data_IF_735668659602
#
_entry.id   IF_735668659602
#
_cell.length_a   1.000
_cell.length_b   1.000
_cell.length_c   1.000
_cell.angle_alpha   90.00
_cell.angle_beta   90.00
_cell.angle_gamma   90.00
#
_symmetry.space_group_name_H-M   'P 1'
#
loop_
_entity.id
_entity.type
_entity.pdbx_description
1 polymer ?
#
# COMPACT_ATOMS: atom_id res chain seq x y z
N UNK A 1 14.37 -47.10 31.44
CA UNK A 1 13.48 -46.07 30.91
C UNK A 1 12.39 -46.28 29.48
N UNK A 2 11.29 -46.42 29.28
CA UNK A 2 10.27 -46.88 28.43
C UNK A 2 9.54 -45.79 28.25
N UNK A 3 8.43 -45.42 26.99
CA UNK A 3 7.99 -44.69 26.46
C UNK A 3 6.41 -45.36 25.82
N UNK A 4 5.25 -45.23 26.27
CA UNK A 4 4.27 -45.35 25.65
C UNK A 4 3.57 -44.61 24.61
N UNK A 5 3.74 -44.44 23.69
CA UNK A 5 3.10 -43.63 22.84
C UNK A 5 1.59 -43.49 22.50
N UNK A 6 0.76 -44.32 22.89
CA UNK A 6 -0.78 -44.55 23.32
C UNK A 6 -1.32 -43.39 24.39
N UNK A 7 -0.39 -43.65 25.69
CA UNK A 7 -0.81 -42.43 26.80
C UNK A 7 0.19 -41.58 26.85
N UNK A 8 1.33 -41.33 25.58
CA UNK A 8 2.20 -40.32 26.14
C UNK A 8 3.20 -39.97 26.93
N UNK A 9 3.05 -41.06 27.69
CA UNK A 9 3.93 -41.52 29.16
C UNK A 9 5.30 -42.36 28.84
N UNK A 10 5.80 -41.67 29.56
CA UNK A 10 7.30 -42.35 30.19
C UNK A 10 7.54 -42.69 31.69
N UNK A 11 8.32 -43.94 31.54
CA UNK A 11 7.98 -44.93 32.99
C UNK A 11 9.62 -44.99 33.22
N UNK A 12 9.95 -45.01 34.31
CA UNK A 12 11.35 -45.42 34.83
C UNK A 12 11.65 -46.36 35.90
N UNK A 13 12.77 -47.20 36.47
CA UNK A 13 12.65 -47.59 37.54
C UNK A 13 14.02 -47.23 38.06
N UNK A 14 13.91 -46.73 39.33
CA UNK A 14 15.06 -46.70 39.75
C UNK A 14 15.90 -47.99 40.06
N UNK A 15 16.81 -48.23 39.32
CA UNK A 15 17.87 -49.65 39.86
C UNK A 15 18.58 -50.27 41.00
N UNK A 16 18.57 -48.71 41.98
CA UNK A 16 18.53 -49.26 43.77
C UNK A 16 17.86 -48.84 44.58
N UNK A 17 17.60 -49.16 45.78
CA UNK A 17 16.51 -48.90 46.56
C UNK A 17 17.26 -47.29 47.23
N UNK A 18 16.25 -46.90 47.82
CA UNK A 18 16.93 -45.47 48.33
C UNK A 18 16.95 -46.09 49.98
N UNK A 19 18.15 -45.62 50.64
CA UNK A 19 17.98 -45.38 52.47
C UNK A 19 16.98 -44.90 53.03
N UNK A 20 16.92 -45.13 53.51
CA UNK A 20 16.05 -44.29 54.79
C UNK A 20 16.86 -42.70 55.16
N UNK A 21 16.18 -41.58 54.78
CA UNK A 21 16.86 -40.41 54.84
C UNK A 21 17.38 -39.90 53.27
N UNK A 22 17.53 -40.50 52.55
CA UNK A 22 17.97 -40.30 51.05
C UNK A 22 16.83 -39.91 50.22
N UNK A 23 16.91 -38.79 49.57
CA UNK A 23 15.95 -38.49 48.63
C UNK A 23 16.45 -38.35 47.33
N UNK A 24 16.02 -38.80 46.06
CA UNK A 24 16.11 -38.54 44.76
C UNK A 24 15.55 -37.73 44.26
N UNK A 25 16.24 -36.85 43.20
CA UNK A 25 16.33 -35.51 42.48
C UNK A 25 15.31 -35.96 40.83
N UNK A 26 14.21 -36.13 41.07
CA UNK A 26 14.08 -36.60 39.47
C UNK A 26 13.61 -35.33 38.58
N UNK A 27 14.14 -35.17 37.76
CA UNK A 27 13.84 -34.59 36.87
C UNK A 27 13.41 -34.63 35.39
N UNK A 28 12.02 -34.11 35.24
CA UNK A 28 11.53 -34.33 33.96
C UNK A 28 11.40 -33.70 32.77
N UNK A 29 12.05 -33.92 31.82
CA UNK A 29 11.81 -32.65 30.36
C UNK A 29 10.29 -33.10 29.58
N UNK A 30 9.49 -32.14 29.87
CA UNK A 30 8.04 -32.41 29.36
C UNK A 30 8.77 -31.76 27.70
N UNK A 31 7.58 -32.39 27.17
CA UNK A 31 7.51 -32.25 25.77
C UNK A 31 5.67 -31.74 25.53
N UNK A 32 5.94 -30.25 25.15
CA UNK A 32 4.71 -29.61 24.92
C UNK A 32 3.71 -30.17 23.69
N UNK A 33 2.65 -31.01 23.84
CA UNK A 33 1.91 -31.79 23.12
C UNK A 33 0.29 -30.80 23.01
N UNK A 34 -0.03 -29.71 21.94
CA UNK A 34 -1.12 -29.54 21.65
C UNK A 34 -1.44 -28.38 20.78
N UNK A 35 -1.94 -28.51 19.22
CA UNK A 35 -2.15 -27.55 18.67
C UNK A 35 -3.07 -26.77 19.13
N UNK A 36 -3.59 -26.39 20.18
CA UNK A 36 -4.72 -25.64 21.17
C UNK A 36 -4.08 -24.54 22.02
N UNK A 37 -2.86 -24.78 22.06
CA UNK A 37 -2.11 -23.90 23.30
C UNK A 37 -2.12 -24.02 24.40
N UNK A 38 -2.53 -25.39 24.56
CA UNK A 38 -2.47 -25.64 25.99
C UNK A 38 -1.61 -26.69 26.44
N UNK A 39 -0.12 -26.65 26.92
CA UNK A 39 0.82 -27.47 27.61
C UNK A 39 0.13 -27.96 29.09
N UNK A 40 -0.31 -29.19 29.34
CA UNK A 40 -0.02 -30.35 29.99
C UNK A 40 1.06 -30.70 30.25
N UNK A 41 1.72 -30.45 32.22
CA UNK A 41 2.32 -31.50 32.12
C UNK A 41 1.73 -31.97 33.13
N UNK A 42 1.53 -33.42 33.03
CA UNK A 42 1.28 -34.43 33.90
C UNK A 42 2.59 -34.89 34.47
N UNK A 43 3.09 -34.78 35.88
CA UNK A 43 3.76 -35.25 37.17
C UNK A 43 3.35 -36.24 37.71
N UNK A 44 3.45 -37.83 37.73
CA UNK A 44 2.85 -38.28 38.34
C UNK A 44 4.42 -39.32 39.01
N UNK A 45 4.57 -39.16 39.96
CA UNK A 45 5.67 -40.09 40.59
C UNK A 45 5.24 -41.20 40.93
N UNK A 46 5.67 -42.53 41.56
CA UNK A 46 5.01 -43.47 42.19
C UNK A 46 6.41 -43.99 42.80
N UNK A 47 6.10 -44.40 44.25
CA UNK A 47 6.98 -45.41 45.02
C UNK A 47 6.37 -46.64 45.51
N UNK A 48 7.18 -47.63 45.38
CA UNK A 48 6.57 -48.59 45.72
C UNK A 48 7.30 -49.49 47.20
N UNK A 49 6.96 -49.62 48.30
CA UNK A 49 7.86 -50.02 49.60
C UNK A 49 7.09 -50.80 50.48
N UNK A 50 7.44 -52.39 50.25
CA UNK A 50 6.51 -53.12 51.72
C UNK A 50 5.36 -53.66 51.45
N UNK A 51 5.27 -53.21 49.75
CA UNK A 51 3.78 -53.89 48.78
C UNK A 51 3.20 -52.94 49.51
N UNK A 52 3.07 -51.66 49.50
CA UNK A 52 2.49 -50.22 49.40
C UNK A 52 3.00 -49.13 48.62
N UNK A 53 2.37 -49.24 47.57
CA UNK A 53 2.38 -47.89 46.60
C UNK A 53 2.15 -46.67 47.26
N UNK A 54 3.10 -45.62 46.92
CA UNK A 54 2.84 -44.28 47.36
C UNK A 54 2.94 -43.36 45.78
N UNK A 55 1.58 -42.56 45.48
CA UNK A 55 1.76 -41.31 44.73
C UNK A 55 1.82 -40.08 44.71
N UNK A 56 3.03 -39.19 44.20
CA UNK A 56 3.24 -38.05 44.10
C UNK A 56 1.67 -37.77 43.84
N UNK A 57 1.30 -36.54 44.45
CA UNK A 57 0.39 -35.80 43.64
C UNK A 57 0.14 -35.19 42.11
N UNK A 58 -0.79 -35.18 41.67
CA UNK A 58 -1.18 -34.50 40.19
C UNK A 58 -0.92 -33.73 40.35
N UNK A 59 0.36 -32.76 39.54
CA UNK A 59 0.78 -31.34 39.38
C UNK A 59 -0.12 -31.45 38.06
N UNK A 60 -0.82 -30.99 37.96
CA UNK A 60 -1.12 -30.15 36.37
C UNK A 60 -0.83 -28.56 36.27
N UNK A 61 0.59 -27.80 35.13
CA UNK A 61 0.25 -26.70 35.29
C UNK A 61 -0.14 -26.56 33.55
N UNK A 62 -1.02 -25.79 34.51
CA UNK A 62 -1.65 -25.36 32.90
C UNK A 62 -0.27 -23.55 32.51
N UNK A 63 -0.21 -23.65 31.27
CA UNK A 63 0.10 -22.66 30.09
C UNK A 63 -1.18 -21.27 30.22
N UNK A 64 -0.15 -20.71 30.60
CA UNK A 64 -1.61 -19.24 31.08
C UNK A 64 -0.88 -18.58 29.61
N UNK A 65 -1.53 -17.95 28.76
CA UNK A 65 -1.36 -17.39 27.69
C UNK A 65 -3.19 -16.62 27.38
N UNK A 66 -2.81 -15.28 26.43
CA UNK A 66 -3.65 -14.50 26.13
C UNK A 66 -3.46 -14.57 24.03
N UNK A 67 -4.51 -14.78 23.76
CA UNK A 67 -5.29 -14.62 22.59
C UNK A 67 -5.19 -13.64 22.07
N UNK A 68 -5.12 -12.82 20.96
CA UNK A 68 -5.23 -11.45 20.38
C UNK A 68 -5.99 -11.63 19.51
N UNK A 69 -6.70 -11.05 19.00
CA UNK A 69 -7.87 -10.94 17.92
C UNK A 69 -7.59 -9.45 16.89
N UNK A 70 -7.04 -9.74 15.78
CA UNK A 70 -7.10 -7.93 15.10
C UNK A 70 -8.28 -7.78 14.17
N UNK A 71 -9.02 -6.91 14.42
CA UNK A 71 -9.97 -6.83 13.41
C UNK A 71 -10.07 -5.66 12.78
N UNK A 72 -10.95 -5.79 11.52
CA UNK A 72 -11.34 -3.90 10.88
C UNK A 72 -12.28 -3.54 11.43
N UNK A 73 -12.02 -2.46 12.39
CA UNK A 73 -12.81 -1.43 13.25
C UNK A 73 -14.38 -1.36 12.68
N UNK A 74 -14.73 -0.56 11.19
CA UNK A 74 -15.98 -0.71 10.62
C UNK A 74 -16.58 -2.09 10.71
N UNK A 75 -16.25 -3.22 9.87
CA UNK A 75 -17.18 -4.40 9.49
C UNK A 75 -16.57 -5.53 10.83
N UNK A 76 -15.31 -5.78 12.19
CA UNK A 76 -15.28 -6.82 12.30
C UNK A 76 -14.53 -8.06 11.94
N UNK A 77 -14.27 -7.39 10.31
CA UNK A 77 -13.62 -9.16 10.05
C UNK A 77 -12.47 -9.04 10.33
N UNK A 78 -11.64 -10.47 10.32
CA UNK A 78 -10.07 -10.77 10.71
C UNK A 78 -9.19 -9.89 9.85
N UNK A 79 -8.28 -9.89 10.23
CA UNK A 79 -6.81 -9.12 10.15
C UNK A 79 -5.42 -9.63 10.36
N UNK A 80 -5.08 -10.40 8.51
CA UNK A 80 -4.17 -11.28 8.79
C UNK A 80 -2.88 -10.04 8.55
N UNK A 81 -1.55 -10.51 8.43
CA UNK A 81 -0.63 -9.69 8.57
C UNK A 81 -0.24 -8.60 9.71
N UNK A 82 -0.89 -8.21 10.48
CA UNK A 82 -0.26 -6.81 11.81
C UNK A 82 1.08 -7.86 12.46
N UNK A 83 1.61 -7.15 12.57
CA UNK A 83 3.14 -7.49 13.74
C UNK A 83 2.65 -6.84 14.66
N UNK A 84 3.08 -7.49 15.89
CA UNK A 84 3.29 -7.31 17.06
C UNK A 84 4.44 -7.55 18.11
N UNK A 85 4.75 -6.71 18.87
CA UNK A 85 5.58 -7.45 20.13
C UNK A 85 4.67 -7.52 21.34
N UNK A 86 5.37 -8.21 22.25
CA UNK A 86 4.55 -8.82 23.39
C UNK A 86 5.72 -8.02 24.41
N UNK A 87 5.27 -7.30 25.19
CA UNK A 87 6.43 -6.56 26.72
C UNK A 87 5.73 -6.70 27.98
N UNK A 88 6.22 -6.97 28.92
CA UNK A 88 5.89 -7.00 30.21
C UNK A 88 5.81 -5.83 31.08
N UNK A 89 5.04 -5.23 32.51
CA UNK A 89 5.70 -4.46 32.92
C UNK A 89 6.11 -3.39 33.09
N UNK A 90 6.98 -3.64 32.88
CA UNK A 90 8.63 -3.05 32.93
C UNK A 90 9.18 -2.58 31.21
N UNK A 91 7.97 -2.74 30.62
CA UNK A 91 8.02 -2.00 29.03
C UNK A 91 9.32 -2.91 28.16
N UNK A 92 10.07 -4.23 29.13
CA UNK A 92 10.76 -5.48 28.31
C UNK A 92 9.92 -5.90 27.41
N UNK A 93 10.67 -5.85 26.05
CA UNK A 93 10.34 -7.16 25.25
C UNK A 93 10.14 -8.57 25.79
N UNK A 94 9.03 -9.35 25.69
CA UNK A 94 8.95 -10.59 25.88
C UNK A 94 9.17 -11.87 24.83
N UNK A 95 8.92 -11.04 23.39
CA UNK A 95 8.86 -11.63 22.32
C UNK A 95 8.04 -10.53 21.03
N UNK A 96 8.80 -10.50 20.17
CA UNK A 96 8.55 -9.64 19.17
C UNK A 96 8.39 -10.32 17.50
N UNK A 97 7.91 -9.83 16.50
CA UNK A 97 7.54 -10.38 15.50
C UNK A 97 6.46 -11.27 15.29
N UNK A 98 5.42 -11.24 16.48
CA UNK A 98 3.92 -11.46 16.32
C UNK A 98 3.51 -11.85 14.99
N UNK A 99 3.14 -12.56 14.60
CA UNK A 99 2.30 -12.04 13.45
C UNK A 99 0.76 -12.50 13.45
N UNK A 100 -0.21 -11.72 12.96
CA UNK A 100 -1.53 -12.54 13.13
C UNK A 100 -1.84 -13.31 11.87
N UNK A 101 -2.34 -14.40 11.98
CA UNK A 101 -2.29 -15.26 11.13
C UNK A 101 -3.65 -14.61 10.30
N UNK A 102 -4.39 -15.71 9.26
CA UNK A 102 -5.22 -15.42 8.02
C UNK A 102 -6.28 -15.25 8.81
N UNK A 103 -6.69 -16.04 10.08
CA UNK A 103 -7.72 -15.96 11.28
C UNK A 103 -7.32 -14.50 12.16
N UNK A 104 -6.45 -13.58 11.67
CA UNK A 104 -6.43 -12.38 12.54
C UNK A 104 -5.84 -12.72 13.93
N UNK A 105 -5.41 -13.84 13.75
CA UNK A 105 -5.00 -14.35 15.71
C UNK A 105 -3.72 -14.02 15.93
N UNK A 106 -2.87 -13.80 16.73
CA UNK A 106 -1.55 -14.64 17.61
C UNK A 106 -2.31 -14.66 19.23
N UNK A 107 -1.33 -15.75 19.11
CA UNK A 107 -1.14 -16.87 20.57
C UNK A 107 0.55 -16.59 20.68
N UNK A 108 -0.09 -15.95 22.03
CA UNK A 108 1.24 -15.38 22.73
C UNK A 108 1.91 -16.32 23.42
N UNK A 109 1.40 -17.93 23.17
CA UNK A 109 2.16 -18.85 23.78
C UNK A 109 1.95 -18.76 25.60
N UNK A 110 2.96 -19.77 26.10
CA UNK A 110 3.17 -19.55 27.73
C UNK A 110 3.85 -18.42 27.97
N UNK A 111 3.65 -17.81 29.15
CA UNK A 111 3.52 -16.88 30.09
C UNK A 111 3.82 -16.98 31.61
N UNK A 112 4.44 -16.05 32.09
CA UNK A 112 4.48 -16.59 33.51
C UNK A 112 3.13 -15.50 34.06
N UNK A 113 2.95 -15.48 35.52
CA UNK A 113 2.13 -14.58 35.81
C UNK A 113 2.83 -13.23 36.22
N UNK A 114 1.76 -12.16 35.87
CA UNK A 114 2.28 -10.88 35.79
C UNK A 114 1.51 -9.82 34.61
N UNK A 115 1.94 -8.77 34.63
CA UNK A 115 1.00 -7.56 33.39
C UNK A 115 1.98 -7.48 32.39
N UNK A 116 1.35 -7.48 31.31
CA UNK A 116 2.07 -7.62 29.60
C UNK A 116 1.27 -6.58 28.82
N UNK A 117 1.78 -6.61 27.88
CA UNK A 117 1.02 -6.02 26.45
C UNK A 117 1.52 -6.26 25.22
N UNK A 118 0.53 -6.17 24.62
CA UNK A 118 0.87 -6.22 22.87
C UNK A 118 0.65 -4.82 22.63
N UNK A 119 2.01 -4.93 21.66
CA UNK A 119 1.93 -3.22 21.00
C UNK A 119 1.48 -3.60 19.50
N UNK A 120 1.42 -2.60 18.66
CA UNK A 120 1.01 -3.03 17.21
C UNK A 120 2.26 -2.94 16.57
N UNK A 121 3.41 -3.06 15.91
CA UNK A 121 4.69 -2.57 15.45
C UNK A 121 4.12 -2.27 13.65
N UNK A 122 3.03 -3.03 12.99
CA UNK A 122 3.30 -2.71 11.72
C UNK A 122 1.57 -2.93 11.60
N UNK A 123 0.52 -2.16 10.79
CA UNK A 123 -0.38 -2.48 10.75
C UNK A 123 -0.59 -3.42 8.98
N UNK A 124 -1.45 -4.30 9.27
CA UNK A 124 -1.70 -4.98 8.01
C UNK A 124 -2.04 -3.79 6.54
N UNK A 125 -1.75 -4.62 5.49
CA UNK A 125 -1.62 -3.48 4.28
C UNK A 125 -3.24 -2.80 4.13
N UNK A 126 -2.58 -1.53 4.06
CA UNK A 126 -4.32 -0.88 3.50
C UNK A 126 -4.77 -0.38 5.05
N UNK A 127 -4.40 -0.34 6.60
CA UNK A 127 -4.44 -0.25 7.47
C UNK A 127 -3.79 0.69 8.18
N UNK A 128 -4.31 2.08 9.23
CA UNK A 128 -3.27 2.91 9.90
C UNK A 128 -2.79 1.76 11.05
N UNK A 129 -1.25 2.25 11.42
CA UNK A 129 -1.12 1.89 12.54
C UNK A 129 -1.28 2.27 13.66
N UNK A 130 -1.81 1.36 15.22
CA UNK A 130 -2.40 1.67 16.08
C UNK A 130 -1.42 1.25 17.04
N UNK A 131 -0.42 1.98 17.46
CA UNK A 131 0.53 1.26 18.62
C UNK A 131 -0.11 1.55 20.35
N UNK A 132 -1.11 1.77 20.40
CA UNK A 132 -2.13 1.83 21.73
C UNK A 132 -1.48 0.41 22.50
N UNK A 133 -0.89 0.76 23.60
CA UNK A 133 -0.89 -0.98 23.86
C UNK A 133 -2.12 -1.71 24.48
N UNK A 134 -2.33 -2.90 23.93
CA UNK A 134 -3.11 -3.77 24.34
C UNK A 134 -3.25 -4.67 25.86
N UNK A 135 -2.97 -3.94 26.95
CA UNK A 135 -2.89 -4.58 28.04
C UNK A 135 -3.50 -5.48 29.03
N UNK A 136 -2.68 -6.70 29.90
CA UNK A 136 -3.66 -7.49 30.26
C UNK A 136 -2.66 -8.18 31.73
N UNK A 137 -3.55 -8.92 32.30
CA UNK A 137 -2.54 -9.66 32.97
C UNK A 137 -2.68 -11.22 33.39
N UNK A 138 -1.82 -11.30 33.37
CA UNK A 138 -1.60 -13.29 33.65
C UNK A 138 -1.99 -13.60 35.31
N UNK A 139 -2.44 -14.08 35.68
CA UNK A 139 -3.11 -14.60 37.08
C UNK A 139 -2.53 -16.09 37.19
N UNK A 140 -1.82 -16.52 38.51
CA UNK A 140 -1.49 -17.90 39.12
C UNK A 140 -2.40 -18.59 38.87
N UNK A 141 -2.91 -19.62 38.24
CA UNK A 141 -3.58 -20.35 38.44
C UNK A 141 -4.85 -20.18 37.68
N UNK A 142 -4.95 -19.46 36.60
CA UNK A 142 -5.91 -19.15 35.63
C UNK A 142 -6.29 -20.16 34.35
N UNK A 143 -7.20 -21.07 34.73
CA UNK A 143 -7.51 -22.03 33.75
C UNK A 143 -7.74 -21.89 31.83
N UNK A 144 -8.00 -20.49 32.23
CA UNK A 144 -9.08 -19.98 31.13
C UNK A 144 -7.98 -18.85 30.34
N UNK A 145 -7.59 -19.02 28.66
CA UNK A 145 -6.56 -18.20 28.13
C UNK A 145 -7.64 -17.14 27.95
N UNK A 146 -6.93 -15.81 27.72
CA UNK A 146 -7.62 -14.36 27.88
C UNK A 146 -7.66 -14.05 26.28
N UNK A 147 -8.68 -13.62 26.13
CA UNK A 147 -9.62 -13.55 24.96
C UNK A 147 -9.47 -11.60 25.04
N UNK A 148 -8.52 -11.11 23.62
CA UNK A 148 -8.49 -10.30 23.80
C UNK A 148 -8.54 -9.20 22.35
N UNK A 149 -8.59 -7.93 22.08
CA UNK A 149 -9.81 -7.87 20.90
C UNK A 149 -8.74 -6.41 20.44
N UNK A 150 -8.14 -6.47 19.26
CA UNK A 150 -7.75 -5.09 18.73
C UNK A 150 -8.00 -4.37 17.43
N UNK A 151 -8.36 -2.92 17.15
CA UNK A 151 -9.45 -2.85 16.19
C UNK A 151 -8.26 -1.79 15.11
N UNK A 152 -8.16 -1.89 13.87
CA UNK A 152 -7.43 -1.08 12.90
C UNK A 152 -8.64 -0.25 12.08
N UNK A 153 -8.41 0.60 11.78
CA UNK A 153 -9.26 1.43 10.42
C UNK A 153 -8.45 1.80 9.49
N UNK A 154 -9.00 1.47 8.33
CA UNK A 154 -8.83 2.15 6.92
C UNK A 154 -8.27 3.59 7.21
N UNK A 155 -7.48 4.28 6.20
CA UNK A 155 -7.31 5.43 6.61
C UNK A 155 -8.20 5.90 5.80
N UNK A 156 -8.53 7.39 6.02
CA UNK A 156 -9.44 8.27 5.47
C UNK A 156 -8.97 8.76 4.32
N UNK A 157 -9.73 8.90 2.95
CA UNK A 157 -9.58 9.08 1.56
C UNK A 157 -10.34 10.57 0.98
N UNK A 158 -9.23 11.16 0.29
CA UNK A 158 -10.07 12.15 -0.54
C UNK A 158 -9.89 12.20 -2.21
N UNK A 159 -10.55 12.72 -3.02
CA UNK A 159 -10.57 12.74 -4.21
C UNK A 159 -10.54 13.85 -4.60
N UNK A 160 -9.72 14.02 -5.32
CA UNK A 160 -8.97 15.55 -6.97
C UNK A 160 -9.60 15.24 -7.80
N UNK A 161 -10.67 16.16 -8.14
CA UNK A 161 -10.97 16.52 -9.82
C UNK A 161 -11.12 17.61 -10.20
N UNK A 162 -11.26 17.16 -11.62
CA UNK A 162 -11.21 19.03 -12.13
C UNK A 162 -11.87 18.55 -13.78
N UNK A 163 -11.89 20.42 -14.64
CA UNK A 163 -12.13 20.10 -15.68
C UNK A 163 -11.21 20.91 -16.47
N UNK A 164 -11.19 20.48 -18.18
CA UNK A 164 -10.22 21.08 -19.00
C UNK A 164 -10.98 21.91 -20.10
N UNK A 165 -11.15 23.53 -20.45
CA UNK A 165 -11.33 24.21 -20.68
C UNK A 165 -10.44 24.52 -22.17
N UNK A 166 -10.78 24.72 -23.09
CA UNK A 166 -10.09 25.43 -24.14
C UNK A 166 -10.92 26.49 -24.93
N UNK A 167 -10.16 27.92 -24.71
CA UNK A 167 -10.40 28.80 -24.94
C UNK A 167 -9.63 29.54 -26.57
N UNK A 168 -9.82 28.43 -27.58
CA UNK A 168 -9.75 28.81 -28.93
C UNK A 168 -10.71 28.85 -29.81
N UNK A 169 -11.56 29.18 -29.78
CA UNK A 169 -12.94 30.26 -30.96
C UNK A 169 -12.99 28.62 -31.77
N UNK A 170 -13.35 27.65 -30.62
CA UNK A 170 -14.17 26.14 -31.46
C UNK A 170 -12.65 25.56 -32.20
N UNK A 171 -11.32 25.55 -31.82
CA UNK A 171 -10.71 25.21 -32.69
C UNK A 171 -10.33 25.61 -33.93
N UNK A 172 -10.57 26.73 -33.97
CA UNK A 172 -10.74 27.80 -35.58
C UNK A 172 -8.96 27.19 -36.08
N UNK A 173 -8.36 27.11 -35.73
CA UNK A 173 -6.85 26.53 -36.40
C UNK A 173 -6.63 24.62 -36.37
N UNK A 174 -7.46 24.11 -35.92
CA UNK A 174 -7.33 22.76 -35.69
C UNK A 174 -5.85 22.28 -35.61
N UNK A 175 -5.67 23.06 -34.06
CA UNK A 175 -4.63 22.25 -33.51
C UNK A 175 -4.49 22.17 -32.21
N UNK A 176 -5.68 21.85 -31.74
CA UNK A 176 -6.47 21.43 -30.38
C UNK A 176 -5.84 20.11 -30.55
N UNK A 177 -5.39 19.20 -29.38
CA UNK A 177 -4.52 17.48 -29.53
C UNK A 177 -5.82 17.50 -29.04
N UNK A 178 -6.11 15.65 -29.39
CA UNK A 178 -6.92 14.65 -29.09
C UNK A 178 -7.07 14.85 -27.66
N UNK A 179 -6.00 14.70 -26.78
CA UNK A 179 -5.82 14.22 -25.77
C UNK A 179 -4.77 14.95 -24.82
N UNK A 180 -4.52 15.48 -23.10
CA UNK A 180 -4.03 16.08 -22.74
C UNK A 180 -3.23 14.86 -21.55
N UNK A 181 -2.46 15.45 -20.67
CA UNK A 181 -1.97 14.52 -19.46
C UNK A 181 -2.05 15.73 -18.56
N UNK A 182 -2.77 15.12 -17.36
CA UNK A 182 -2.84 15.67 -16.22
C UNK A 182 -2.35 14.77 -14.94
N UNK A 183 -0.74 15.51 -14.40
CA UNK A 183 -0.12 14.78 -13.60
C UNK A 183 -0.76 15.41 -12.18
N UNK A 184 -1.16 14.11 -10.71
CA UNK A 184 -1.11 14.47 -9.80
C UNK A 184 0.25 14.18 -9.20
N UNK A 185 0.39 15.43 -7.62
CA UNK A 185 1.22 15.32 -6.93
C UNK A 185 1.32 15.25 -5.71
N UNK A 186 1.73 14.33 -5.17
CA UNK A 186 1.61 14.28 -3.35
C UNK A 186 2.81 14.71 -2.65
N UNK A 187 2.87 16.15 -2.29
CA UNK A 187 3.80 16.76 -1.50
C UNK A 187 5.05 16.99 -2.36
N UNK A 188 4.41 17.12 -3.82
CA UNK A 188 5.71 17.89 -4.88
C UNK A 188 6.53 16.48 -5.62
N UNK A 189 5.96 15.42 -5.19
CA UNK A 189 6.16 14.17 -6.20
C UNK A 189 4.81 13.87 -6.74
N UNK A 190 5.62 13.40 -8.14
CA UNK A 190 4.41 12.80 -9.39
C UNK A 190 4.08 11.78 -8.97
N UNK A 191 2.58 11.18 -8.46
CA UNK A 191 2.34 10.07 -8.19
C UNK A 191 1.93 9.36 -9.39
N UNK A 192 0.80 10.07 -10.10
CA UNK A 192 0.03 9.44 -11.03
C UNK A 192 -0.09 10.43 -12.39
N UNK A 193 -0.50 10.08 -13.12
CA UNK A 193 -0.99 10.56 -14.39
C UNK A 193 -2.82 9.74 -15.43
N UNK A 194 -3.07 11.14 -15.58
CA UNK A 194 -4.44 10.72 -16.25
C UNK A 194 -4.31 11.36 -17.92
N UNK A 195 -4.87 10.67 -19.07
CA UNK A 195 -4.87 10.95 -20.12
C UNK A 195 -6.67 11.70 -19.88
N UNK A 196 -6.78 12.86 -20.75
CA UNK A 196 -8.05 13.24 -21.32
C UNK A 196 -8.27 13.58 -22.18
N UNK A 197 -9.05 13.58 -22.68
CA UNK A 197 -10.09 13.69 -24.13
C UNK A 197 -11.20 14.42 -24.03
N UNK A 198 -11.75 14.23 -25.54
CA UNK A 198 -13.42 14.60 -25.40
C UNK A 198 -13.90 13.36 -25.33
N UNK A 199 -13.30 12.37 -25.21
CA UNK A 199 -14.48 11.29 -24.86
C UNK A 199 -14.13 10.74 -22.97
N UNK A 200 -13.73 11.45 -22.43
CA UNK A 200 -13.32 12.03 -20.77
C UNK A 200 -14.38 12.88 -20.63
N UNK A 201 -15.11 13.62 -21.86
CA UNK A 201 -15.55 15.11 -22.00
C UNK A 201 -14.67 16.10 -21.20
N UNK A 202 -13.60 15.96 -21.91
CA UNK A 202 -12.63 16.72 -21.12
C UNK A 202 -12.70 16.77 -19.27
N UNK A 203 -12.92 15.78 -19.06
CA UNK A 203 -12.57 16.06 -17.02
C UNK A 203 -11.59 14.72 -16.49
N UNK A 204 -11.62 14.96 -15.04
CA UNK A 204 -10.52 13.69 -14.77
C UNK A 204 -10.82 13.87 -13.24
N UNK A 205 -10.07 12.54 -12.67
CA UNK A 205 -10.41 12.58 -11.38
C UNK A 205 -9.28 11.41 -10.63
N UNK A 206 -8.81 11.71 -9.71
CA UNK A 206 -7.99 10.51 -9.22
C UNK A 206 -8.93 10.23 -7.53
N UNK A 207 -9.20 9.58 -7.36
CA UNK A 207 -9.87 8.69 -6.19
C UNK A 207 -9.08 8.43 -5.07
N UNK A 208 -9.52 7.83 -3.87
CA UNK A 208 -8.96 7.42 -3.00
C UNK A 208 -7.68 7.10 -2.18
N UNK A 209 -7.29 8.79 -2.51
CA UNK A 209 -6.08 9.34 -2.31
C UNK A 209 -6.21 9.37 -0.78
N UNK A 210 -4.92 9.25 0.10
CA UNK A 210 -4.97 8.90 1.61
C UNK A 210 -4.87 10.54 1.80
N UNK A 211 -5.50 10.66 2.89
CA UNK A 211 -5.53 12.32 3.67
C UNK A 211 -4.49 12.52 4.20
N UNK A 212 -3.62 11.47 4.63
CA UNK A 212 -2.99 11.90 5.78
C UNK A 212 -1.73 10.27 5.59
N UNK A 213 -0.45 10.64 5.91
CA UNK A 213 0.34 10.05 6.61
C UNK A 213 -0.01 8.80 7.45
N UNK A 214 0.87 7.68 7.69
CA UNK A 214 0.59 6.64 9.12
C UNK A 214 0.57 7.74 10.59
N UNK A 215 1.14 9.04 10.35
CA UNK A 215 1.29 9.90 11.78
C UNK A 215 0.27 10.79 11.66
N UNK A 216 -0.55 10.92 11.10
CA UNK A 216 -1.73 11.73 10.52
C UNK A 216 -1.17 12.96 9.68
N UNK A 217 0.08 13.19 9.12
CA UNK A 217 0.58 14.76 9.52
C UNK A 217 -0.61 14.54 7.42
N UNK A 218 -1.32 15.41 7.10
CA UNK A 218 -2.24 15.46 6.09
C UNK A 218 -1.13 15.39 4.89
N UNK A 219 -1.49 15.07 3.06
CA UNK A 219 -0.63 15.34 2.22
C UNK A 219 -1.32 16.51 1.60
N UNK A 220 -0.90 16.93 0.84
CA UNK A 220 -0.53 18.06 -0.01
C UNK A 220 -1.01 17.98 -1.53
N UNK A 221 -1.84 17.65 -1.69
CA UNK A 221 -2.79 17.45 -3.50
C UNK A 221 -2.35 18.31 -4.04
N UNK A 222 -1.85 18.23 -5.30
CA UNK A 222 -1.56 19.39 -6.49
C UNK A 222 -1.45 18.72 -7.92
N UNK A 223 -2.05 19.67 -8.51
CA UNK A 223 -2.53 18.68 -10.01
C UNK A 223 -1.64 20.00 -11.02
N UNK A 224 -1.07 19.05 -12.03
CA UNK A 224 -0.66 20.04 -13.01
C UNK A 224 -0.76 19.22 -14.80
N UNK A 225 -0.76 20.25 -15.39
CA UNK A 225 -1.44 19.56 -16.76
C UNK A 225 0.51 20.41 -17.56
N UNK A 226 0.33 18.78 -18.09
CA UNK A 226 1.66 18.83 -19.27
C UNK A 226 1.89 19.55 -20.54
N UNK A 227 2.77 20.67 -20.79
CA UNK A 227 2.94 22.24 -21.77
C UNK A 227 2.27 21.23 -23.01
N UNK A 228 1.22 22.18 -23.15
CA UNK A 228 0.67 21.63 -24.77
C UNK A 228 1.23 22.70 -25.90
N UNK A 229 1.63 22.33 -26.75
CA UNK A 229 2.27 23.10 -27.47
C UNK A 229 1.76 24.39 -28.46
N UNK A 230 1.59 25.35 -28.57
CA UNK A 230 0.75 26.58 -29.29
C UNK A 230 -0.03 27.05 -28.26
N UNK A 231 -0.48 26.38 -27.16
CA UNK A 231 -1.00 26.89 -26.09
C UNK A 231 -0.68 27.47 -25.29
N UNK A 232 -1.13 28.28 -24.11
CA UNK A 232 -1.12 29.51 -22.72
C UNK A 232 -2.00 28.07 -21.53
N UNK A 233 -1.26 27.49 -20.87
CA UNK A 233 -1.96 27.08 -19.76
C UNK A 233 -2.48 28.43 -18.91
N UNK A 234 -3.97 28.28 -18.24
CA UNK A 234 -4.27 28.66 -16.82
C UNK A 234 -5.00 27.84 -16.09
N UNK A 235 -4.39 28.07 -14.63
CA UNK A 235 -5.30 27.21 -13.81
C UNK A 235 -6.04 27.88 -12.56
N UNK A 236 -6.87 27.28 -12.30
CA UNK A 236 -7.78 27.61 -11.27
C UNK A 236 -8.32 26.73 -10.43
N UNK A 237 -8.16 26.46 -9.10
CA UNK A 237 -7.81 25.38 -8.38
C UNK A 237 -7.36 24.18 -9.11
N UNK A 238 -8.06 23.43 -9.37
CA UNK A 238 -8.25 22.17 -9.92
C UNK A 238 -8.34 22.07 -11.82
N UNK A 239 -8.77 23.02 -12.04
CA UNK A 239 -9.65 23.51 -13.52
C UNK A 239 -8.39 23.95 -13.99
N UNK A 240 -8.07 23.95 -15.90
CA UNK A 240 -7.32 24.17 -16.49
C UNK A 240 -8.04 24.59 -17.49
N UNK A 241 -7.73 25.82 -18.22
CA UNK A 241 -7.90 26.31 -18.82
C UNK A 241 -6.38 26.89 -20.24
N UNK A 242 -6.89 26.09 -21.53
CA UNK A 242 -5.61 26.00 -22.46
C UNK A 242 -6.36 27.37 -23.89
N UNK A 243 -5.79 28.48 -23.24
CA UNK A 243 -5.74 29.44 -24.60
C UNK A 243 -4.85 29.73 -25.24
N UNK A 244 -5.76 29.55 -26.89
CA UNK A 244 -4.55 29.66 -28.49
C UNK A 244 -3.48 30.78 -28.06
N UNK A 245 -2.41 30.56 -28.14
CA UNK A 245 -1.33 31.06 -28.58
C UNK A 245 -1.60 32.53 -29.73
N UNK A 246 -1.51 33.75 -29.97
CA UNK A 246 -1.45 34.64 -30.85
C UNK A 246 -0.61 34.48 -31.87
N UNK A 247 -0.84 34.08 -32.93
CA UNK A 247 0.32 33.81 -34.58
C UNK A 247 0.58 35.23 -34.83
N UNK A 248 1.95 35.39 -34.70
CA UNK A 248 2.47 36.35 -35.08
C UNK A 248 2.04 36.54 -36.72
N UNK A 249 1.28 37.88 -37.12
CA UNK A 249 1.59 38.18 -38.41
C UNK A 249 2.19 38.19 -39.96
N UNK A 250 2.01 37.11 -40.11
CA UNK A 250 3.02 36.66 -41.38
C UNK A 250 3.06 37.82 -41.80
N UNK A 251 4.38 38.95 -41.88
CA UNK A 251 4.47 39.64 -43.19
C UNK A 251 4.37 39.24 -44.25
N UNK A 252 3.15 40.35 -44.62
CA UNK A 252 2.39 39.89 -46.44
C UNK A 252 3.99 39.93 -47.07
N UNK A 253 4.56 39.01 -47.90
CA UNK A 253 5.47 38.97 -48.74
C UNK A 253 4.96 40.25 -49.72
N UNK A 254 5.52 41.37 -50.27
CA UNK A 254 4.87 41.79 -51.08
C UNK A 254 5.63 41.41 -52.63
N UNK A 255 4.88 41.25 -53.55
CA UNK A 255 5.16 40.70 -54.32
C UNK A 255 6.07 41.54 -55.18
N UNK A 256 7.43 41.17 -55.56
CA UNK A 256 8.47 41.69 -55.91
C UNK A 256 7.94 42.48 -57.58
N UNK A 257 8.32 43.90 -57.64
CA UNK A 257 7.96 44.71 -59.04
C UNK A 257 8.87 43.93 -59.81
N UNK A 258 8.19 44.08 -61.01
CA UNK A 258 8.80 43.44 -62.19
C UNK A 258 10.62 44.57 -62.09
N UNK A 259 11.36 43.65 -62.31
CA UNK A 259 12.22 44.02 -62.71
C UNK A 259 12.52 44.41 -64.24
N UNK A 260 12.75 46.01 -64.56
CA UNK A 260 13.27 46.51 -65.29
C UNK A 260 13.78 45.54 -66.59
N UNK A 261 13.64 45.59 -67.71
CA UNK A 261 14.29 44.94 -69.14
C UNK A 261 15.63 45.01 -68.84
N UNK A 262 16.86 44.52 -68.52
CA UNK A 262 18.10 44.46 -69.09
C UNK A 262 18.78 45.06 -70.12
N UNK A 263 19.42 46.01 -70.17
CA UNK A 263 19.79 46.54 -71.67
C UNK A 263 21.06 45.52 -72.22
N UNK A 264 20.91 45.35 -73.54
CA UNK A 264 22.01 44.10 -74.47
C UNK A 264 23.25 44.00 -74.18
N UNK A 265 23.56 43.16 -73.95
CA UNK A 265 25.24 42.76 -73.67
C UNK A 265 25.86 42.63 -75.09
N UNK A 266 26.95 43.09 -75.26
CA UNK A 266 27.51 43.46 -76.64
C UNK A 266 28.51 41.93 -76.47
N UNK A 267 28.88 41.02 -77.30
CA UNK A 267 29.55 39.67 -77.40
C UNK A 267 31.09 40.15 -77.77
N UNK A 268 32.21 39.32 -77.04
CA UNK A 268 33.31 39.24 -77.51
C UNK A 268 34.89 38.15 -76.74
N UNK A 269 34.12 36.84 -77.12
CA UNK A 269 35.18 36.03 -76.92
C UNK A 269 36.90 35.96 -76.88
N UNK A 270 37.72 35.03 -76.66
CA UNK A 270 37.77 33.53 -75.51
C UNK A 270 39.34 33.43 -75.44
N UNK A 271 39.40 32.42 -74.07
CA UNK A 271 40.47 31.80 -73.95
C UNK A 271 41.12 32.00 -73.01
N UNK A 272 41.90 31.12 -72.52
CA UNK A 272 42.03 29.67 -71.66
C UNK A 272 43.04 28.81 -70.70
N UNK A 273 41.95 28.21 -70.05
CA UNK A 273 42.78 26.85 -68.73
C UNK A 273 44.20 27.05 -68.35
N UNK A 274 44.07 26.88 -66.98
CA UNK A 274 44.97 25.67 -66.62
C UNK A 274 44.85 24.83 -65.00
N UNK A 275 44.82 23.47 -65.55
CA UNK A 275 44.41 22.75 -64.25
C UNK A 275 45.52 22.05 -63.81
N UNK A 276 45.25 21.20 -62.62
CA UNK A 276 46.36 19.74 -61.73
C UNK A 276 45.21 19.94 -60.70
N UNK A 277 44.84 18.94 -60.00
CA UNK A 277 44.41 17.58 -60.14
C UNK A 277 44.48 16.70 -58.87
N UNK A 278 44.30 15.97 -58.11
CA UNK A 278 43.35 15.01 -58.73
C UNK A 278 42.50 13.82 -57.02
N UNK A 279 41.44 13.72 -57.01
CA UNK A 279 41.03 12.19 -56.40
C UNK A 279 41.08 12.15 -54.86
N UNK A 280 40.45 11.29 -54.04
CA UNK A 280 39.79 10.63 -54.37
C UNK A 280 38.23 10.32 -53.24
N UNK A 281 37.75 9.55 -53.33
CA UNK A 281 36.65 8.76 -52.11
C UNK A 281 35.18 9.12 -51.78
N UNK A 282 34.15 8.27 -52.58
CA UNK A 282 32.69 8.28 -51.97
C UNK A 282 32.51 7.70 -50.29
N UNK A 283 31.21 7.85 -50.10
CA UNK A 283 30.61 6.59 -49.22
C UNK A 283 29.31 5.80 -49.86
N UNK A 284 29.45 4.82 -49.57
CA UNK A 284 28.03 3.90 -50.07
C UNK A 284 26.85 3.76 -48.67
N UNK A 285 25.70 3.41 -49.26
CA UNK A 285 24.44 2.95 -48.99
C UNK A 285 24.77 1.87 -48.46
N UNK A 286 23.89 1.23 -47.07
CA UNK A 286 23.36 0.00 -47.33
C UNK A 286 22.83 0.14 -45.60
N UNK A 287 21.88 -1.11 -44.88
CA UNK A 287 20.69 -0.63 -44.84
C UNK A 287 20.13 -1.29 -43.75
N UNK A 288 18.59 -1.20 -43.16
CA UNK A 288 18.02 -2.24 -42.80
C UNK A 288 18.07 -2.88 -41.15
N UNK A 289 17.20 -2.87 -40.54
CA UNK A 289 17.05 -4.05 -39.09
C UNK A 289 15.84 -4.01 -38.47
N UNK A 290 14.91 -4.72 -39.18
CA UNK A 290 14.08 -5.28 -38.58
C UNK A 290 13.53 -5.15 -36.90
N UNK A 291 12.41 -4.76 -36.14
CA UNK A 291 11.62 -4.83 -34.91
C UNK A 291 10.71 -5.11 -34.87
N UNK A 292 10.11 -6.75 -34.61
CA UNK A 292 8.73 -6.67 -34.06
C UNK A 292 8.19 -6.32 -33.51
N UNK A 293 6.99 -6.51 -33.64
CA UNK A 293 5.64 -6.14 -32.73
C UNK A 293 4.91 -7.69 -31.90
N UNK A 294 5.19 -7.35 -30.05
CA UNK A 294 4.14 -8.17 -29.95
C UNK A 294 2.49 -8.10 -30.01
N UNK A 295 2.29 -8.84 -30.45
CA UNK A 295 0.70 -9.29 -30.22
C UNK A 295 -0.13 -9.96 -28.99
N UNK A 296 -0.93 -8.56 -28.39
CA UNK A 296 -1.78 -9.42 -27.56
C UNK A 296 -3.37 -8.49 -27.71
N UNK A 297 -4.20 -9.74 -28.34
CA UNK A 297 -5.46 -9.67 -28.06
C UNK A 297 -5.78 -9.98 -26.45
N UNK A 298 -6.92 -9.00 -25.93
CA UNK A 298 -7.80 -8.84 -24.95
C UNK A 298 -8.63 -8.09 -25.32
N UNK A 299 -10.61 -8.99 -25.23
CA UNK A 299 -11.45 -8.33 -25.69
C UNK A 299 -12.12 -6.94 -24.56
N UNK A 300 -13.00 -6.60 -24.83
CA UNK A 300 -13.85 -5.36 -24.48
C UNK A 300 -14.52 -6.01 -22.82
N UNK A 301 -14.54 -5.41 -21.81
CA UNK A 301 -15.39 -5.37 -20.64
C UNK A 301 -16.20 -4.21 -20.51
N UNK A 302 -17.89 -4.48 -20.53
CA UNK A 302 -18.30 -3.51 -20.64
C UNK A 302 -18.83 -2.73 -19.20
N UNK A 303 -18.48 -1.26 -18.89
CA UNK A 303 -19.39 -0.41 -18.25
C UNK A 303 -19.21 0.66 -18.56
N UNK A 304 -20.16 0.94 -18.79
CA UNK A 304 -21.28 2.41 -18.74
C UNK A 304 -22.68 2.64 -17.98
N UNK A 305 -22.18 3.14 -16.52
CA UNK A 305 -23.39 3.64 -15.93
C UNK A 305 -23.05 5.18 -16.27
N UNK A 306 -24.07 6.04 -16.52
CA UNK A 306 -24.10 7.20 -16.56
C UNK A 306 -24.15 7.96 -14.72
N UNK A 307 -23.24 8.59 -14.76
CA UNK A 307 -23.01 9.49 -13.24
C UNK A 307 -24.02 10.82 -13.58
N UNK A 308 -25.46 11.23 -13.41
CA UNK A 308 -25.96 12.52 -13.46
C UNK A 308 -25.79 13.30 -11.68
N UNK A 309 -25.04 13.95 -11.72
CA UNK A 309 -24.98 14.50 -10.57
C UNK A 309 -25.63 15.85 -10.47
N UNK A 310 -26.82 15.77 -9.93
CA UNK A 310 -27.70 17.54 -9.81
C UNK A 310 -27.11 17.89 -8.32
N UNK A 311 -26.72 19.00 -8.98
CA UNK A 311 -26.72 20.39 -7.97
C UNK A 311 -27.80 20.90 -7.00
N UNK A 312 -27.96 20.32 -5.96
CA UNK A 312 -28.69 21.07 -4.78
C UNK A 312 -28.28 22.54 -4.45
N UNK A 313 -28.66 23.52 -4.67
CA UNK A 313 -28.14 25.08 -4.32
C UNK A 313 -29.60 24.92 -2.86
N UNK A 314 -29.38 24.55 -1.28
CA UNK A 314 -29.85 25.40 -0.48
C UNK A 314 -29.41 26.58 0.10
N UNK A 315 -30.43 27.80 -0.25
CA UNK A 315 -30.55 28.96 0.29
C UNK A 315 -31.71 28.59 1.89
N UNK A 316 -31.04 29.28 3.04
CA UNK A 316 -31.66 28.69 4.02
C UNK A 316 -33.22 29.44 4.30
N UNK A 317 -33.78 29.53 4.89
CA UNK A 317 -34.61 29.87 5.56
C UNK A 317 -35.28 29.44 6.59
N UNK A 318 -34.90 29.75 7.84
CA UNK A 318 -35.20 29.37 9.19
C UNK A 318 -36.84 29.75 9.86
N UNK A 319 -37.15 28.52 10.44
CA UNK A 319 -38.08 29.02 11.26
C UNK A 319 -38.67 28.28 12.64
N UNK A 320 -38.34 28.88 13.36
CA UNK A 320 -38.24 29.16 15.10
C UNK A 320 -39.30 28.42 15.57
N UNK A 321 -39.70 26.94 15.81
CA UNK A 321 -40.95 27.04 16.67
C UNK A 321 -40.78 26.60 18.09
N UNK A 322 -40.75 26.97 19.35
CA UNK A 322 -40.79 26.87 20.92
C UNK A 322 -41.40 26.32 20.87
N UNK A 323 -41.59 24.97 21.78
CA UNK A 323 -43.01 23.87 22.30
C UNK A 323 -42.45 24.71 23.83
N UNK A 324 -42.88 24.42 24.63
CA UNK A 324 -43.63 25.48 26.17
C UNK A 324 -44.16 23.79 26.94
N UNK A 325 -43.62 23.65 28.06
CA UNK A 325 -43.62 22.76 28.93
C UNK A 325 -44.24 21.25 28.73
#
# INVERSE_FOLDING_TARGET
MTYDETTRTVSYVLQHDLNPGQHAKVVFNVKLVGDDGVAKVVNKASYTYAGSTIFSNDVTTYIDSALLHKTDEATGNPLAGAVFKLVDAKGRTVKENLTTDESGTIHSGVLRPGDYAFIETKAPTGYVLDETPVKFTVVDGQLVTLDLTMFNHQPRTISVSGQKTWEDQNNIMNTRPDAITIDLYRNGQKIDSQRVSAATQWQYHFDNLPEADNNGTPYDYTVREEKVAGYTTKQDGYNFTNVLNPIDPVVPIEPNQPNEPDSPINPEQPETSTLTGDKTSQPTLSPNKEVNLPDTNAKPSWWLTSLLLAMIISTGVGLSIKFKS
#
